data_IF_820104393458
#
_entry.id   IF_820104393458
#
_cell.length_a   1.000
_cell.length_b   1.000
_cell.length_c   1.000
_cell.angle_alpha   90.00
_cell.angle_beta   90.00
_cell.angle_gamma   90.00
#
_symmetry.space_group_name_H-M   'P 1'
#
loop_
_entity.id
_entity.type
_entity.pdbx_description
1 polymer ?
#
# COMPACT_ATOMS: atom_id res chain seq x y z
N UNK A 1 17.00 -11.50 -36.56
CA UNK A 1 16.89 -11.90 -34.86
C UNK A 1 17.48 -11.32 -33.79
N UNK A 2 17.66 -9.72 -34.00
CA UNK A 2 18.49 -8.44 -33.45
C UNK A 2 16.81 -8.01 -33.07
N UNK A 3 16.32 -7.76 -34.26
CA UNK A 3 14.76 -7.00 -34.16
C UNK A 3 13.88 -7.55 -33.27
N UNK A 4 13.83 -8.56 -33.23
CA UNK A 4 12.95 -9.48 -32.35
C UNK A 4 13.35 -9.90 -31.18
N UNK A 5 14.98 -9.48 -31.10
CA UNK A 5 15.07 -9.55 -29.61
C UNK A 5 14.13 -8.33 -29.07
N UNK A 6 14.84 -7.21 -29.87
CA UNK A 6 14.80 -5.34 -29.28
C UNK A 6 13.56 -5.40 -28.66
N UNK A 7 12.46 -5.59 -29.32
CA UNK A 7 10.99 -6.10 -29.25
C UNK A 7 10.68 -6.85 -27.91
N UNK A 8 10.90 -8.35 -27.65
CA UNK A 8 10.91 -8.52 -26.25
C UNK A 8 11.42 -8.11 -25.40
N UNK A 9 12.51 -7.42 -25.35
CA UNK A 9 13.16 -6.92 -23.68
C UNK A 9 12.12 -5.34 -24.23
N UNK A 10 11.38 -5.16 -25.28
CA UNK A 10 10.54 -3.75 -24.92
C UNK A 10 9.62 -4.01 -24.10
N UNK A 11 9.11 -5.48 -24.71
CA UNK A 11 7.61 -5.26 -24.06
C UNK A 11 7.74 -5.66 -22.59
N UNK A 12 8.66 -6.68 -21.87
CA UNK A 12 9.47 -7.13 -20.65
C UNK A 12 9.33 -5.71 -19.96
N UNK A 13 9.70 -4.40 -20.30
CA UNK A 13 10.22 -3.63 -19.40
C UNK A 13 8.71 -2.95 -19.22
N UNK A 14 7.82 -2.68 -20.40
CA UNK A 14 6.69 -2.37 -20.39
C UNK A 14 5.73 -2.47 -18.89
N UNK A 15 5.72 -4.11 -18.90
CA UNK A 15 5.29 -4.68 -18.08
C UNK A 15 5.35 -4.88 -16.67
N UNK A 16 6.62 -4.17 -16.20
CA UNK A 16 7.04 -4.32 -14.95
C UNK A 16 6.98 -2.85 -14.51
N UNK A 17 6.97 -2.07 -15.15
CA UNK A 17 6.56 -0.25 -14.87
C UNK A 17 5.31 0.11 -14.44
N UNK A 18 3.96 -1.02 -15.22
CA UNK A 18 2.83 -1.16 -14.68
C UNK A 18 2.45 -1.37 -13.07
N UNK A 19 3.26 -2.85 -12.91
CA UNK A 19 2.53 -3.35 -11.16
C UNK A 19 3.45 -2.49 -10.92
N UNK A 20 4.62 -1.72 -10.76
CA UNK A 20 5.30 -0.74 -9.52
C UNK A 20 4.94 0.45 -9.55
N UNK A 21 3.43 0.94 -10.72
CA UNK A 21 2.72 2.08 -10.13
C UNK A 21 1.61 1.81 -9.55
N UNK A 22 0.81 1.04 -9.87
CA UNK A 22 0.03 0.35 -8.75
C UNK A 22 0.36 0.75 -7.43
N UNK A 23 1.11 -0.03 -7.14
CA UNK A 23 1.72 -0.49 -5.59
C UNK A 23 1.66 0.48 -5.35
N UNK A 24 2.71 1.51 -6.15
CA UNK A 24 3.19 3.22 -5.46
C UNK A 24 1.47 3.94 -5.37
N UNK A 25 0.56 3.88 -6.09
CA UNK A 25 -0.69 4.61 -5.95
C UNK A 25 -1.33 3.62 -4.42
N UNK A 26 -1.41 2.09 -4.41
CA UNK A 26 -1.87 2.00 -3.06
C UNK A 26 -1.74 2.50 -2.11
N UNK A 27 0.03 2.76 -1.87
CA UNK A 27 0.73 2.97 -0.84
C UNK A 27 0.16 4.82 -0.39
N UNK A 28 0.00 5.04 -1.88
CA UNK A 28 -0.19 7.08 -1.07
C UNK A 28 -2.05 6.62 -1.29
N UNK A 29 -2.58 5.86 -1.24
CA UNK A 29 -3.85 6.28 -1.05
C UNK A 29 -4.17 5.32 -0.07
N UNK A 30 -3.25 4.60 0.77
CA UNK A 30 -3.28 4.27 2.30
C UNK A 30 -2.92 5.30 3.12
N UNK A 31 -1.81 6.20 2.88
CA UNK A 31 -1.56 6.95 3.68
C UNK A 31 -2.18 8.42 3.86
N UNK A 32 -3.25 8.37 2.92
CA UNK A 32 -4.26 9.54 2.34
C UNK A 32 -5.40 8.80 3.81
N UNK A 33 -5.57 7.75 4.32
CA UNK A 33 -6.52 6.81 4.73
C UNK A 33 -5.88 7.27 6.40
N UNK A 34 -5.30 6.93 6.47
CA UNK A 34 -4.31 6.96 7.85
C UNK A 34 -4.23 8.22 8.29
N UNK A 35 -3.78 9.18 7.85
CA UNK A 35 -4.28 10.91 7.89
C UNK A 35 -5.26 11.43 7.65
N UNK A 36 -6.47 10.73 7.04
CA UNK A 36 -7.97 11.32 7.56
C UNK A 36 -8.50 10.99 9.23
N UNK A 37 -7.58 9.78 9.11
CA UNK A 37 -8.27 8.56 10.51
C UNK A 37 -7.57 9.85 11.93
N UNK A 38 -6.40 10.40 11.88
CA UNK A 38 -5.80 10.85 12.40
C UNK A 38 -6.26 12.17 12.54
N UNK A 39 -6.26 13.13 11.46
CA UNK A 39 -7.02 14.85 11.52
C UNK A 39 -8.36 14.81 11.71
N UNK A 40 -8.95 13.85 11.08
CA UNK A 40 -10.84 13.97 11.18
C UNK A 40 -11.36 13.31 12.13
N UNK A 41 -10.89 12.14 12.31
CA UNK A 41 -11.12 11.39 13.56
C UNK A 41 -12.24 10.02 12.76
N UNK A 42 -12.18 9.75 11.70
CA UNK A 42 -13.15 8.86 11.12
C UNK A 42 -11.76 7.93 11.08
N UNK A 43 -12.59 6.26 11.43
CA UNK A 43 -11.97 5.14 11.26
C UNK A 43 -11.59 4.65 9.80
N UNK A 44 -10.46 4.58 9.33
CA UNK A 44 -10.35 4.12 8.06
C UNK A 44 -8.89 3.00 7.69
N UNK A 45 -8.60 3.32 9.18
CA UNK A 45 -7.03 2.60 9.31
C UNK A 45 -7.62 1.03 8.72
N UNK A 46 -8.45 0.77 8.58
CA UNK A 46 -9.04 -0.88 7.91
C UNK A 46 -8.72 -0.72 6.46
N UNK A 47 -9.09 0.28 5.49
CA UNK A 47 -9.05 1.08 4.38
C UNK A 47 -7.25 1.08 4.02
N UNK A 48 -6.84 1.49 5.04
CA UNK A 48 -5.30 1.67 4.98
C UNK A 48 -4.93 0.26 4.87
N UNK A 49 -4.68 -0.30 5.64
CA UNK A 49 -4.32 -2.15 5.88
C UNK A 49 -4.33 -2.37 4.56
N UNK A 50 -5.93 -2.63 4.27
CA UNK A 50 -5.97 -3.51 2.60
C UNK A 50 -4.95 -2.42 1.63
N UNK A 51 -4.97 -1.48 1.81
CA UNK A 51 -4.36 -1.00 0.60
C UNK A 51 -3.06 -1.27 0.59
N UNK A 52 -2.19 -0.83 1.95
CA UNK A 52 -1.15 -1.72 2.30
C UNK A 52 -0.54 -3.13 1.71
N UNK A 53 -1.61 -3.78 2.15
CA UNK A 53 -1.31 -5.25 1.61
C UNK A 53 -1.39 -5.50 0.19
N UNK A 54 -2.01 -4.66 -0.26
CA UNK A 54 -2.53 -4.69 -1.73
C UNK A 54 -0.91 -4.01 -2.87
N UNK A 55 -0.39 -3.13 -1.94
CA UNK A 55 0.75 -2.69 -2.20
C UNK A 55 1.87 -3.68 -2.09
N UNK A 56 2.12 -4.49 -1.43
CA UNK A 56 3.04 -5.23 -0.65
C UNK A 56 2.65 -6.35 -1.39
N UNK A 57 1.71 -7.15 -1.86
CA UNK A 57 1.62 -7.78 -2.70
C UNK A 57 2.24 -7.93 -4.12
N UNK A 58 1.93 -6.63 -5.09
CA UNK A 58 2.49 -5.95 -5.94
C UNK A 58 3.66 -5.71 -5.86
N UNK A 59 4.78 -5.33 -4.61
CA UNK A 59 5.87 -5.01 -4.66
C UNK A 59 6.46 -5.32 -3.36
N UNK A 60 6.65 -6.71 -3.06
CA UNK A 60 7.34 -7.14 -1.85
C UNK A 60 8.42 -6.55 -1.17
N UNK A 61 8.89 -5.34 -1.76
CA UNK A 61 10.35 -4.65 -1.30
C UNK A 61 10.09 -3.76 -1.27
N UNK A 62 8.66 -2.76 -0.78
CA UNK A 62 7.95 -1.48 -0.51
C UNK A 62 7.97 -1.49 0.80
N UNK A 63 9.42 -0.88 1.48
CA UNK A 63 9.64 -0.76 3.26
C UNK A 63 8.75 0.20 3.57
N UNK A 64 8.20 1.45 3.11
CA UNK A 64 7.22 2.02 3.68
C UNK A 64 6.09 1.66 3.37
N UNK A 65 5.53 0.30 2.63
CA UNK A 65 4.10 0.21 2.98
C UNK A 65 4.40 -0.96 4.54
N UNK A 66 5.23 -1.39 4.54
CA UNK A 66 5.40 -2.09 5.93
C UNK A 66 5.28 -1.33 7.09
N UNK A 67 6.10 0.07 7.04
CA UNK A 67 5.93 0.74 7.84
C UNK A 67 4.56 1.38 8.22
N UNK A 68 4.12 1.96 7.11
CA UNK A 68 2.72 2.57 7.42
C UNK A 68 1.61 1.17 7.85
N UNK A 69 2.05 -0.03 7.23
CA UNK A 69 0.99 -1.21 8.21
C UNK A 69 1.27 -1.03 9.73
N UNK A 70 2.14 -1.53 10.04
CA UNK A 70 2.01 -0.71 11.34
C UNK A 70 1.43 -0.16 12.64
N UNK A 71 1.87 0.99 11.43
CA UNK A 71 1.27 2.46 11.91
C UNK A 71 -0.53 2.11 11.82
N UNK A 72 -1.16 1.78 11.12
CA UNK A 72 -2.45 0.98 11.02
C UNK A 72 -3.35 0.21 11.83
N UNK A 73 -2.50 -0.75 11.94
CA UNK A 73 -2.90 -2.21 12.85
C UNK A 73 -2.85 -1.87 13.93
N UNK A 74 -1.57 -0.68 14.98
CA UNK A 74 -1.41 -0.19 16.30
C UNK A 74 -2.47 0.34 16.62
N UNK A 75 -3.65 1.57 15.23
CA UNK A 75 -4.21 2.44 16.19
C UNK A 75 -5.27 1.63 15.73
N UNK A 76 -5.25 0.50 15.03
CA UNK A 76 -6.62 -0.27 15.04
C UNK A 76 -6.87 -1.16 16.90
N UNK A 77 -5.48 -1.71 17.20
CA UNK A 77 -5.66 -1.95 18.34
C UNK A 77 -5.85 -1.34 19.68
N UNK A 78 -4.97 -0.04 19.47
CA UNK A 78 -5.54 0.80 20.24
C UNK A 78 -7.23 1.71 20.96
N UNK A 79 -7.59 1.46 19.55
CA UNK A 79 -9.39 2.07 19.22
C UNK A 79 -9.82 0.47 20.41
N UNK A 80 -9.63 -0.85 19.58
CA UNK A 80 -10.68 -1.85 20.41
C UNK A 80 -9.97 -1.86 21.81
N UNK A 81 -8.93 -1.70 22.31
CA UNK A 81 -8.65 -1.51 23.61
C UNK A 81 -9.30 -0.33 24.31
N UNK A 82 -9.87 0.96 24.16
CA UNK A 82 -10.37 1.71 24.14
C UNK A 82 -11.57 1.92 24.27
N UNK A 83 -12.63 1.10 23.90
CA UNK A 83 -13.69 0.55 23.24
C UNK A 83 -14.38 -0.33 25.01
N UNK A 84 -13.02 -1.38 25.01
CA UNK A 84 -13.48 -2.60 26.41
C UNK A 84 -13.49 -1.87 27.45
N UNK A 85 -13.11 -0.65 27.97
CA UNK A 85 -12.67 0.16 28.89
C UNK A 85 -13.97 1.09 29.58
N UNK A 86 -15.11 0.99 28.63
CA UNK A 86 -16.08 2.32 29.23
C UNK A 86 -17.24 1.25 29.81
#
# INVERSE_FOLDING_TARGET
MLRRLLLILLVLSLAACGASRGAADSLRTARQHIEASRCEGVNRYAQAVAELEAALSADPSLVEAYYWLFVARRAMGDEAAAGEAR
#
